data_IF_089627705204
#
_entry.id   IF_089627705204
#
_cell.length_a   1.000
_cell.length_b   1.000
_cell.length_c   1.000
_cell.angle_alpha   90.00
_cell.angle_beta   90.00
_cell.angle_gamma   90.00
#
_symmetry.space_group_name_H-M   'P 1'
#
loop_
_entity.id
_entity.type
_entity.pdbx_description
1 polymer ?
#
# COMPACT_ATOMS: atom_id res chain seq x y z
N UNK A 1 -15.16 18.62 -7.17
CA UNK A 1 -14.54 18.23 -5.78
C UNK A 1 -13.61 19.13 -5.16
N UNK A 2 -14.24 19.77 -3.54
CA UNK A 2 -13.40 20.40 -3.00
C UNK A 2 -11.77 20.42 -2.88
N UNK A 3 -11.33 21.55 -3.02
CA UNK A 3 -10.17 21.63 -2.89
C UNK A 3 -8.90 20.40 -1.93
N UNK A 4 -9.46 20.11 -0.66
CA UNK A 4 -9.28 19.07 0.27
C UNK A 4 -9.44 17.47 -0.43
N UNK A 5 -10.44 17.41 -0.89
CA UNK A 5 -10.73 16.05 -1.35
C UNK A 5 -9.89 15.52 -2.43
N UNK A 6 -9.45 16.85 -3.85
CA UNK A 6 -8.39 16.85 -4.41
C UNK A 6 -6.91 16.25 -3.76
N UNK A 7 -6.33 17.00 -2.76
CA UNK A 7 -5.07 16.91 -2.01
C UNK A 7 -5.36 15.34 -1.36
N UNK A 8 -6.47 14.95 -0.96
CA UNK A 8 -6.47 13.72 -0.24
C UNK A 8 -6.33 12.55 -1.30
N UNK A 9 -7.18 13.01 -2.54
CA UNK A 9 -6.90 11.79 -3.54
C UNK A 9 -5.75 11.64 -3.86
N UNK A 10 -5.24 12.80 -3.87
CA UNK A 10 -3.58 12.68 -4.74
C UNK A 10 -2.71 11.76 -3.91
N UNK A 11 -2.49 12.49 -3.10
CA UNK A 11 -1.73 11.88 -1.50
C UNK A 11 -2.01 10.30 -1.03
N UNK A 12 -3.60 9.79 -1.02
CA UNK A 12 -4.10 8.33 -1.37
C UNK A 12 -3.28 7.45 -2.35
N UNK A 13 -3.29 8.16 -3.76
CA UNK A 13 -2.80 7.36 -4.88
C UNK A 13 -1.10 7.42 -5.27
N UNK A 14 -0.30 8.35 -4.63
CA UNK A 14 0.88 8.20 -4.19
C UNK A 14 1.17 7.41 -3.10
N UNK A 15 0.59 6.59 -2.08
CA UNK A 15 1.18 5.81 -1.27
C UNK A 15 0.56 4.55 -1.90
N UNK A 16 -0.32 4.38 -2.54
CA UNK A 16 -0.72 3.12 -3.45
C UNK A 16 0.08 2.78 -4.43
N UNK A 17 0.87 4.02 -5.42
CA UNK A 17 1.99 3.60 -6.27
C UNK A 17 3.18 2.91 -5.21
N UNK A 18 3.21 3.34 -4.27
CA UNK A 18 4.58 3.35 -3.73
C UNK A 18 4.48 2.05 -2.98
N UNK A 19 2.95 1.38 -2.22
CA UNK A 19 2.97 -0.10 -1.80
C UNK A 19 2.85 -0.93 -2.92
N UNK A 20 2.69 -0.28 -4.29
CA UNK A 20 2.97 -1.36 -5.03
C UNK A 20 4.20 -1.31 -5.61
N UNK A 21 5.35 -0.30 -5.50
CA UNK A 21 6.70 -0.30 -5.37
C UNK A 21 7.07 -1.71 -4.67
N UNK A 22 6.67 -1.69 -3.06
CA UNK A 22 7.40 -2.41 -2.36
C UNK A 22 6.98 -3.83 -2.31
N UNK A 23 6.04 -3.84 -3.01
CA UNK A 23 5.11 -5.52 -3.39
C UNK A 23 6.03 -6.06 -4.74
N UNK A 24 6.31 -5.18 -5.75
CA UNK A 24 6.95 -5.86 -6.50
C UNK A 24 9.24 -5.95 -6.28
N UNK A 25 9.26 -4.94 -5.20
CA UNK A 25 10.57 -5.28 -4.64
C UNK A 25 10.47 -6.29 -3.48
N UNK A 26 8.94 -6.87 -2.72
CA UNK A 26 9.55 -8.37 -2.35
C UNK A 26 9.01 -9.54 -2.54
N UNK A 27 8.74 -9.35 -4.07
CA UNK A 27 8.46 -10.35 -5.33
C UNK A 27 9.80 -10.75 -5.47
N UNK A 28 10.44 -10.15 -6.34
CA UNK A 28 11.54 -10.08 -6.69
C UNK A 28 12.67 -10.81 -5.47
N UNK A 29 12.67 -10.23 -4.60
CA UNK A 29 13.54 -11.24 -3.27
C UNK A 29 12.95 -12.29 -2.85
N UNK A 30 11.47 -13.12 -2.45
CA UNK A 30 10.85 -14.31 -3.32
C UNK A 30 11.60 -14.92 -4.18
N UNK A 31 11.39 -14.50 -5.36
CA UNK A 31 12.18 -14.95 -6.53
C UNK A 31 13.28 -15.37 -6.37
N UNK A 32 14.20 -14.59 -5.99
CA UNK A 32 15.77 -14.56 -5.75
C UNK A 32 16.12 -15.55 -4.64
N UNK A 33 15.08 -15.80 -3.55
CA UNK A 33 15.30 -16.62 -2.47
C UNK A 33 14.93 -17.96 -2.89
N UNK A 34 14.10 -17.96 -3.45
CA UNK A 34 13.27 -19.62 -4.54
C UNK A 34 14.80 -20.04 -5.48
N UNK A 35 15.34 -18.87 -6.10
CA UNK A 35 16.33 -19.43 -6.97
C UNK A 35 17.65 -19.83 -6.31
N UNK A 36 17.83 -19.80 -4.96
CA UNK A 36 19.09 -19.55 -3.90
C UNK A 36 18.93 -20.58 -3.36
N UNK A 37 17.74 -21.64 -2.87
CA UNK A 37 17.45 -22.18 -1.89
C UNK A 37 17.25 -21.76 -0.45
N UNK A 38 17.26 -20.60 -0.35
CA UNK A 38 17.68 -19.66 0.99
C UNK A 38 15.79 -19.36 1.41
N UNK A 39 15.39 -20.24 2.04
CA UNK A 39 13.46 -20.69 3.05
C UNK A 39 14.10 -19.03 3.62
N UNK A 40 15.21 -19.12 4.22
CA UNK A 40 14.63 -17.20 4.89
C UNK A 40 14.59 -15.90 4.46
N UNK A 41 15.16 -16.23 3.29
CA UNK A 41 14.80 -14.85 2.15
C UNK A 41 13.65 -15.05 2.00
N UNK A 42 13.05 -16.59 1.49
CA UNK A 42 11.85 -16.40 0.90
C UNK A 42 10.42 -16.09 2.33
N UNK A 43 10.67 -16.68 3.53
CA UNK A 43 9.80 -16.13 4.35
C UNK A 43 9.79 -14.95 4.35
N UNK A 44 10.68 -14.12 4.86
CA UNK A 44 11.02 -12.54 4.89
C UNK A 44 10.29 -11.84 3.58
N UNK A 45 10.57 -12.49 2.70
CA UNK A 45 9.99 -11.58 1.19
C UNK A 45 8.50 -11.83 1.61
N UNK A 46 7.55 -13.03 1.80
CA UNK A 46 6.43 -12.82 1.86
C UNK A 46 5.65 -12.37 3.16
N UNK A 47 6.32 -12.77 3.99
CA UNK A 47 5.71 -11.64 5.57
C UNK A 47 6.00 -10.47 5.18
N UNK A 48 7.03 -9.83 4.22
CA UNK A 48 7.27 -8.45 4.08
C UNK A 48 6.05 -8.19 2.71
N UNK A 49 5.61 -9.23 2.37
CA UNK A 49 4.79 -9.12 1.58
C UNK A 49 2.90 -8.94 1.38
N UNK A 50 2.68 -9.55 2.95
CA UNK A 50 1.76 -9.79 3.66
C UNK A 50 1.86 -8.09 4.50
N UNK A 51 2.60 -7.73 4.92
CA UNK A 51 2.74 -6.78 5.95
C UNK A 51 2.09 -5.27 4.55
N UNK A 52 3.03 -5.36 3.70
CA UNK A 52 2.69 -4.26 2.50
C UNK A 52 0.98 -4.73 2.03
N UNK A 53 0.62 -5.81 2.04
CA UNK A 53 -1.00 -5.86 1.62
C UNK A 53 -1.39 -5.30 2.64
N UNK A 54 -1.12 -5.45 4.04
CA UNK A 54 -2.25 -4.58 5.13
C UNK A 54 -2.13 -3.53 5.21
N UNK A 55 -1.02 -3.13 4.60
CA UNK A 55 -0.59 -1.68 4.66
C UNK A 55 -1.80 -0.42 3.85
N UNK A 56 -1.77 -1.57 2.35
CA UNK A 56 -2.51 -0.58 1.36
C UNK A 56 -4.01 -0.60 2.28
N UNK A 57 -4.61 -1.83 2.72
CA UNK A 57 -6.01 -1.93 2.91
C UNK A 57 -6.06 -0.54 3.84
N UNK A 58 -5.06 -0.58 5.25
CA UNK A 58 -5.81 0.67 5.89
C UNK A 58 -5.21 1.84 5.07
N UNK A 59 -4.57 2.14 4.55
CA UNK A 59 -4.35 3.19 3.80
C UNK A 59 -5.28 3.62 3.00
N UNK A 60 -6.28 2.69 2.17
CA UNK A 60 -7.29 2.63 1.36
C UNK A 60 -8.31 3.04 2.36
N UNK A 61 -8.54 2.14 3.43
CA UNK A 61 -9.92 2.92 4.10
C UNK A 61 -9.80 4.20 4.75
N UNK A 62 -8.08 4.35 5.42
CA UNK A 62 -8.06 5.80 6.15
C UNK A 62 -8.29 6.94 5.16
N UNK A 63 -8.12 6.85 3.52
CA UNK A 63 -8.22 7.78 3.02
C UNK A 63 -9.76 8.15 2.35
N UNK A 64 -10.23 6.91 2.22
CA UNK A 64 -11.91 6.96 2.11
C UNK A 64 -12.74 7.10 3.05
N UNK A 65 -12.26 6.83 4.41
CA UNK A 65 -13.19 7.77 5.74
C UNK A 65 -12.47 9.34 5.76
N UNK A 66 -11.45 9.73 5.29
CA UNK A 66 -11.34 11.03 5.53
C UNK A 66 -11.97 12.03 4.09
N UNK A 67 -12.62 10.87 2.89
CA UNK A 67 -13.29 11.82 2.10
C UNK A 67 -14.42 12.13 2.96
N UNK A 68 -15.04 10.74 3.47
CA UNK A 68 -16.25 10.63 3.89
C UNK A 68 -16.84 11.64 4.57
N UNK A 69 -15.95 11.92 5.43
CA UNK A 69 -15.83 13.02 6.95
C UNK A 69 -16.47 14.18 6.11
N UNK A 70 -14.94 14.68 5.03
CA UNK A 70 -15.05 16.28 4.07
C UNK A 70 -16.21 16.17 3.20
N UNK A 71 -17.18 14.84 2.97
CA UNK A 71 -18.28 15.22 1.77
C UNK A 71 -19.20 15.76 3.08
N UNK A 72 -19.47 15.21 3.89
CA UNK A 72 -20.35 15.56 5.25
C UNK A 72 -20.37 16.86 6.04
N UNK A 73 -19.14 17.52 6.42
CA UNK A 73 -18.90 19.09 6.02
C UNK A 73 -19.00 19.58 5.20
N UNK A 74 -18.04 19.38 3.54
CA UNK A 74 -18.48 20.40 2.99
C UNK A 74 -19.73 20.51 2.06
N UNK A 75 -20.86 19.18 2.47
CA UNK A 75 -21.97 18.98 1.67
C UNK A 75 -23.33 19.77 2.35
#
# INVERSE_FOLDING_TARGET
MDQLTKILTVIGSAMGVAAIFMFIMNFNRLRAGMAEDDARTVDKAVQGMIINGVFVVIIAGAVAYAVSQLSAITG
#
